data_IF_322019875326
#
_entry.id   IF_322019875326
#
_cell.length_a   1.000
_cell.length_b   1.000
_cell.length_c   1.000
_cell.angle_alpha   90.00
_cell.angle_beta   90.00
_cell.angle_gamma   90.00
#
_symmetry.space_group_name_H-M   'P 1'
#
loop_
_entity.id
_entity.type
_entity.pdbx_description
1 polymer ?
#
# COMPACT_ATOMS: atom_id res chain seq x y z
N UNK A 1 1.05 -16.82 9.76
CA UNK A 1 -0.49 -16.52 9.74
C UNK A 1 -0.05 -16.03 7.80
N UNK A 2 -1.61 -16.77 7.17
CA UNK A 2 -1.73 -16.30 5.77
C UNK A 2 -2.51 -15.26 6.01
N UNK A 3 -1.70 -13.91 5.25
CA UNK A 3 -2.25 -12.80 5.16
C UNK A 3 -3.14 -12.85 3.63
N UNK A 4 -4.40 -11.84 4.05
CA UNK A 4 -5.74 -11.69 2.95
C UNK A 4 -5.41 -10.88 2.13
N UNK A 5 -4.76 -11.09 0.45
CA UNK A 5 -4.08 -9.75 0.07
C UNK A 5 -5.37 -9.54 -0.89
N UNK A 6 -6.96 -10.10 -0.60
CA UNK A 6 -7.34 -9.54 -1.09
C UNK A 6 -8.69 -8.94 -0.22
N UNK A 7 -8.27 -8.68 0.37
CA UNK A 7 -9.04 -8.23 1.88
C UNK A 7 -8.57 -6.55 1.18
N UNK A 8 -10.19 -6.26 1.62
CA UNK A 8 -9.94 -4.10 1.28
C UNK A 8 -9.25 -3.64 2.04
N UNK A 9 -8.16 -4.12 3.38
CA UNK A 9 -7.92 -3.95 4.23
C UNK A 9 -6.34 -4.17 4.34
N UNK A 10 -5.39 -3.64 4.46
CA UNK A 10 -4.20 -4.15 5.04
C UNK A 10 -3.04 -3.18 6.23
N UNK A 11 -2.75 -3.99 7.07
CA UNK A 11 -1.28 -3.50 7.92
C UNK A 11 -0.45 -3.76 7.26
N UNK A 12 0.61 -2.74 6.64
CA UNK A 12 2.04 -2.50 6.29
C UNK A 12 2.81 -3.71 7.75
N UNK A 13 3.54 -4.51 7.35
CA UNK A 13 4.52 -5.48 8.01
C UNK A 13 5.70 -4.93 7.36
N UNK A 14 6.85 -5.93 7.94
CA UNK A 14 8.02 -5.65 8.16
C UNK A 14 8.80 -6.17 6.57
N UNK A 15 7.57 -6.73 5.98
CA UNK A 15 8.10 -7.83 4.21
C UNK A 15 7.15 -6.71 3.67
N UNK A 16 7.86 -6.02 2.95
CA UNK A 16 7.66 -4.51 2.01
C UNK A 16 7.05 -5.75 0.40
N UNK A 17 7.41 -6.96 0.09
CA UNK A 17 7.21 -7.84 -0.70
C UNK A 17 5.42 -7.91 -0.50
N UNK A 18 4.58 -8.11 0.70
CA UNK A 18 3.33 -8.48 1.27
C UNK A 18 2.92 -7.22 0.82
N UNK A 19 3.33 -5.84 0.89
CA UNK A 19 2.65 -4.71 0.86
C UNK A 19 2.56 -4.46 -1.13
N UNK A 20 3.52 -4.85 -1.31
CA UNK A 20 4.06 -4.55 -2.67
C UNK A 20 2.87 -5.27 -3.43
N UNK A 21 2.37 -7.42 -3.21
CA UNK A 21 1.63 -7.68 -3.17
C UNK A 21 -0.06 -7.71 -3.26
N UNK A 22 -0.07 -6.63 -1.98
CA UNK A 22 -1.33 -6.24 -1.64
C UNK A 22 -1.46 -5.05 -2.70
N UNK A 23 -1.06 -3.81 -2.99
CA UNK A 23 -1.29 -3.42 -3.90
C UNK A 23 -1.43 -3.76 -5.51
N UNK A 24 -1.04 -4.88 -5.38
CA UNK A 24 -1.00 -5.56 -6.78
C UNK A 24 -2.44 -6.17 -7.22
N UNK A 25 -3.28 -6.50 -6.03
CA UNK A 25 -4.52 -6.91 -5.86
C UNK A 25 -5.30 -5.74 -5.99
N UNK A 26 -4.97 -4.78 -5.86
CA UNK A 26 -6.44 -3.33 -5.61
C UNK A 26 -5.59 -2.26 -6.55
N UNK A 27 -5.53 -2.69 -8.00
CA UNK A 27 -4.97 -1.79 -8.90
C UNK A 27 -5.70 -0.50 -8.72
N UNK A 28 -7.21 -0.27 -8.61
CA UNK A 28 -8.30 0.47 -9.09
C UNK A 28 -7.92 1.58 -7.81
N UNK A 29 -7.49 1.42 -6.99
CA UNK A 29 -7.29 2.57 -5.74
C UNK A 29 -6.23 3.99 -6.09
N UNK A 30 -5.30 3.22 -7.14
CA UNK A 30 -4.11 4.29 -7.08
C UNK A 30 -3.55 4.15 -8.43
N UNK A 31 -2.52 5.21 -8.48
CA UNK A 31 -2.18 5.54 -10.49
C UNK A 31 -0.57 4.90 -10.62
N UNK A 32 0.22 4.41 -9.64
CA UNK A 32 1.43 4.41 -9.42
C UNK A 32 2.04 4.00 -8.37
N UNK A 33 3.18 3.04 -8.58
CA UNK A 33 3.83 3.60 -7.05
C UNK A 33 5.42 3.39 -7.83
N UNK A 34 6.01 3.56 -6.51
CA UNK A 34 7.34 3.79 -6.80
C UNK A 34 8.26 2.78 -5.31
N UNK A 35 9.53 1.99 -5.96
CA UNK A 35 10.26 1.61 -4.54
C UNK A 35 11.49 1.80 -4.70
N UNK A 36 12.32 2.87 -3.95
CA UNK A 36 13.49 3.13 -4.31
C UNK A 36 13.82 2.14 -2.90
N UNK A 37 15.04 1.05 -3.56
CA UNK A 37 15.59 0.29 -2.90
C UNK A 37 16.99 0.69 -2.03
N UNK A 38 17.59 1.81 -2.24
CA UNK A 38 18.60 2.64 -1.31
C UNK A 38 17.85 2.76 -0.01
N UNK A 39 16.42 3.45 0.30
CA UNK A 39 15.88 4.12 0.88
C UNK A 39 15.07 3.32 1.71
N UNK A 40 14.71 2.26 1.06
CA UNK A 40 13.36 1.37 1.44
C UNK A 40 12.56 1.91 1.06
N UNK A 41 11.98 3.11 1.06
CA UNK A 41 10.90 3.51 0.80
C UNK A 41 9.75 3.26 -0.08
N UNK A 42 8.74 3.04 -0.32
CA UNK A 42 7.54 3.04 -0.71
C UNK A 42 6.51 3.99 -1.14
N UNK A 43 6.90 4.96 -2.28
CA UNK A 43 5.39 5.92 -2.45
C UNK A 43 4.33 5.25 -3.46
N UNK A 44 3.51 5.86 -3.12
CA UNK A 44 2.11 5.57 -3.81
C UNK A 44 1.65 7.00 -4.28
N UNK A 45 1.27 7.08 -5.39
CA UNK A 45 0.67 8.05 -6.16
C UNK A 45 -0.95 7.82 -6.09
N UNK A 46 -1.53 8.60 -6.32
CA UNK A 46 -3.05 8.31 -6.43
C UNK A 46 -3.76 9.63 -6.70
N UNK A 47 -5.73 9.52 -6.46
CA UNK A 47 -5.74 10.86 -6.74
C UNK A 47 -5.66 11.52 -6.13
N UNK A 48 -5.42 11.81 -4.79
CA UNK A 48 -5.68 12.58 -3.57
C UNK A 48 -4.11 12.97 -3.70
N UNK A 49 -2.76 12.65 -4.27
CA UNK A 49 -1.75 12.83 -3.90
C UNK A 49 -0.65 11.55 -3.62
N UNK A 50 0.43 11.82 -2.84
CA UNK A 50 1.74 10.77 -2.90
C UNK A 50 1.48 10.36 -1.48
N UNK A 51 1.57 9.47 -0.98
CA UNK A 51 1.38 8.76 0.43
C UNK A 51 3.20 7.95 0.03
N UNK A 52 3.56 8.24 1.30
CA UNK A 52 4.87 7.30 1.47
C UNK A 52 4.28 6.52 2.61
N UNK A 53 4.05 5.00 2.40
CA UNK A 53 4.09 4.20 3.29
C UNK A 53 5.19 3.25 4.04
N UNK A 54 4.93 3.47 5.30
CA UNK A 54 5.44 2.74 6.29
C UNK A 54 4.96 1.69 7.18
N UNK A 55 6.03 0.90 7.65
CA UNK A 55 5.61 -0.04 8.86
C UNK A 55 4.50 0.05 9.58
N UNK A 56 3.40 -0.45 10.24
CA UNK A 56 2.52 0.05 11.11
C UNK A 56 1.20 0.60 10.53
N UNK A 57 1.33 1.21 9.19
CA UNK A 57 0.28 2.06 8.39
C UNK A 57 -0.62 1.17 7.82
N UNK A 58 -2.14 1.79 8.19
CA UNK A 58 -3.45 0.93 8.12
C UNK A 58 -3.79 1.08 6.60
N UNK A 59 -3.48 0.28 5.39
CA UNK A 59 -4.15 1.18 4.34
C UNK A 59 -5.12 0.12 3.90
N UNK A 60 -6.21 0.79 2.85
CA UNK A 60 -7.57 0.91 2.64
C UNK A 60 -8.30 1.13 1.48
N UNK A 61 -8.83 0.33 0.47
CA UNK A 61 -9.29 0.18 -0.56
C UNK A 61 -10.86 0.47 -0.73
N UNK A 62 -11.50 0.56 0.40
CA UNK A 62 -12.89 0.41 0.54
C UNK A 62 -13.38 2.11 -0.90
N UNK A 63 -12.81 3.04 -1.13
CA UNK A 63 -12.88 3.67 -1.29
C UNK A 63 -12.83 4.47 -2.74
N UNK A 64 -12.21 3.22 -3.34
CA UNK A 64 -12.12 3.70 -4.89
C UNK A 64 -10.94 4.02 -4.85
N UNK A 65 -10.32 4.80 -3.79
CA UNK A 65 -8.90 5.29 -3.41
C UNK A 65 -8.06 5.13 -2.51
N UNK A 66 -6.58 4.87 -2.19
CA UNK A 66 -5.64 4.62 -1.44
C UNK A 66 -6.26 5.87 -0.36
N UNK A 67 -6.62 5.07 0.92
CA UNK A 67 -6.37 5.59 2.08
C UNK A 67 -5.39 5.16 3.21
N UNK A 68 -4.57 5.55 3.59
CA UNK A 68 -3.48 5.73 4.22
C UNK A 68 -3.54 6.33 6.04
N UNK A 69 -3.55 5.50 6.83
CA UNK A 69 -3.85 6.28 8.20
C UNK A 69 -2.69 5.61 9.19
N UNK A 70 -2.16 6.22 10.32
CA UNK A 70 -0.90 6.11 11.31
C UNK A 70 -1.70 5.35 12.26
#
# INVERSE_FOLDING_TARGET
MNKDFNSDTYTVDENIANTIFWLMQHQDIFDSFHFDVHTQELSVTHAAGVDIIRQGMFLNAKYGILVTSI
#
